data_IF_274098129419
#
_entry.id   IF_274098129419
#
_cell.length_a   1.000
_cell.length_b   1.000
_cell.length_c   1.000
_cell.angle_alpha   90.00
_cell.angle_beta   90.00
_cell.angle_gamma   90.00
#
_symmetry.space_group_name_H-M   'P 1'
#
loop_
_entity.id
_entity.type
_entity.pdbx_description
1 polymer ?
#
# COMPACT_ATOMS: atom_id res chain seq x y z
N UNK A 1 18.86 -6.02 11.13
CA UNK A 1 19.13 -6.83 10.01
C UNK A 1 17.65 -6.83 9.61
N UNK A 2 16.90 -7.27 8.38
CA UNK A 2 16.06 -8.09 7.91
C UNK A 2 16.37 -8.96 7.65
N UNK A 3 15.46 -9.76 8.59
CA UNK A 3 15.34 -11.83 7.95
C UNK A 3 14.48 -11.72 6.79
N UNK A 4 14.93 -12.52 5.89
CA UNK A 4 14.08 -12.50 4.35
C UNK A 4 12.88 -13.20 4.94
N UNK A 5 12.00 -13.60 4.77
CA UNK A 5 10.61 -14.00 4.97
C UNK A 5 11.13 -15.40 3.83
N UNK A 6 10.18 -16.85 5.03
CA UNK A 6 10.16 -17.62 4.43
C UNK A 6 9.02 -17.83 2.87
N UNK A 7 9.44 -18.87 1.96
CA UNK A 7 8.39 -18.91 0.95
C UNK A 7 7.08 -19.50 1.30
N UNK A 8 6.94 -20.04 2.22
CA UNK A 8 5.40 -20.46 3.04
C UNK A 8 4.75 -19.57 3.96
N UNK A 9 5.68 -18.28 4.29
CA UNK A 9 5.37 -17.13 5.06
C UNK A 9 4.64 -16.42 3.50
N UNK A 10 5.54 -16.04 2.75
CA UNK A 10 4.95 -14.97 1.43
C UNK A 10 3.71 -15.49 0.94
N UNK A 11 3.69 -17.05 1.05
CA UNK A 11 2.52 -17.78 0.07
C UNK A 11 1.27 -17.53 0.98
N UNK A 12 1.03 -17.43 2.12
CA UNK A 12 0.17 -16.90 3.18
C UNK A 12 -0.13 -15.74 2.92
N UNK A 13 0.28 -14.90 3.14
CA UNK A 13 0.32 -13.30 2.21
C UNK A 13 -0.10 -13.00 1.39
N UNK A 14 0.37 -13.99 0.36
CA UNK A 14 -0.45 -13.79 -1.31
C UNK A 14 -1.52 -14.90 -1.47
N UNK A 15 -2.08 -15.29 -0.05
CA UNK A 15 -3.21 -16.25 -0.05
C UNK A 15 -4.64 -15.35 -1.07
N UNK A 16 -5.37 -15.79 -1.43
CA UNK A 16 -6.36 -15.17 -2.63
C UNK A 16 -6.50 -13.74 -3.14
N UNK A 17 -5.31 -13.80 -4.15
CA UNK A 17 -4.56 -12.51 -4.80
C UNK A 17 -3.50 -12.19 -4.20
N UNK A 18 -2.58 -11.70 -5.26
CA UNK A 18 -1.39 -11.14 -4.45
C UNK A 18 -1.40 -9.56 -3.82
N UNK A 19 -0.69 -9.49 -3.02
CA UNK A 19 -0.87 -7.83 -2.11
C UNK A 19 -0.66 -7.05 -3.29
N UNK A 20 0.09 -7.16 -4.35
CA UNK A 20 -0.01 -5.89 -5.43
C UNK A 20 -1.55 -5.56 -5.80
N UNK A 21 -2.44 -6.79 -6.17
CA UNK A 21 -3.52 -6.34 -6.92
C UNK A 21 -4.68 -5.83 -5.32
N UNK A 22 -4.38 -6.58 -4.37
CA UNK A 22 -5.11 -5.89 -3.79
C UNK A 22 -4.93 -4.62 -2.95
N UNK A 23 -3.81 -4.26 -3.00
CA UNK A 23 -3.31 -3.18 -2.65
C UNK A 23 -4.18 -2.39 -4.14
N UNK A 24 -3.78 -2.16 -5.14
CA UNK A 24 -4.40 -1.66 -6.38
C UNK A 24 -5.80 -1.28 -6.24
N UNK A 25 -6.90 -2.44 -5.74
CA UNK A 25 -8.28 -2.31 -6.12
C UNK A 25 -8.44 -1.57 -4.65
N UNK A 26 -7.76 -1.62 -3.43
CA UNK A 26 -8.41 -1.08 -2.75
C UNK A 26 -8.01 0.95 -2.82
N UNK A 27 -7.05 0.95 -3.18
CA UNK A 27 -6.68 2.78 -4.35
C UNK A 27 -7.72 2.95 -5.07
N UNK A 28 -8.23 2.22 -6.23
CA UNK A 28 -8.95 2.11 -6.93
C UNK A 28 -10.35 2.58 -6.45
N UNK A 29 -10.88 1.56 -5.50
CA UNK A 29 -12.12 1.75 -4.36
C UNK A 29 -12.03 3.60 -4.41
N UNK A 30 -10.81 3.60 -3.54
CA UNK A 30 -10.81 5.15 -2.93
C UNK A 30 -11.20 5.98 -3.54
N UNK A 31 -10.14 6.06 -5.11
CA UNK A 31 -9.97 7.66 -5.88
C UNK A 31 -11.52 6.84 -6.88
N UNK A 32 -12.26 6.07 -6.99
CA UNK A 32 -14.09 6.03 -7.35
C UNK A 32 -14.29 6.35 -6.24
N UNK A 33 -14.44 6.23 -4.81
CA UNK A 33 -15.57 6.84 -3.69
C UNK A 33 -14.99 8.42 -3.82
N UNK A 34 -13.75 8.66 -4.03
CA UNK A 34 -13.68 10.34 -4.25
C UNK A 34 -14.09 10.98 -4.86
N UNK A 35 -14.08 10.38 -6.37
CA UNK A 35 -14.19 11.10 -7.77
C UNK A 35 -15.45 11.07 -8.12
N UNK A 36 -16.62 10.10 -7.30
CA UNK A 36 -17.87 10.24 -7.23
C UNK A 36 -18.60 10.49 -6.32
N UNK A 37 -18.04 10.95 -5.31
CA UNK A 37 -18.94 11.34 -3.83
C UNK A 37 -18.32 12.41 -3.26
N UNK A 38 -19.37 12.84 -2.35
CA UNK A 38 -18.54 13.68 -1.08
C UNK A 38 -18.21 13.11 0.35
N UNK A 39 -18.66 11.41 0.42
CA UNK A 39 -18.76 10.85 1.21
C UNK A 39 -17.25 10.95 2.65
N UNK A 40 -16.16 11.03 1.82
CA UNK A 40 -15.24 11.53 2.39
C UNK A 40 -15.14 12.77 3.34
N UNK A 41 -16.16 13.84 2.44
CA UNK A 41 -16.10 14.93 3.09
C UNK A 41 -16.99 14.97 4.50
N UNK A 42 -17.93 14.26 4.06
CA UNK A 42 -19.11 14.26 5.03
C UNK A 42 -18.92 13.79 6.20
N UNK A 43 -17.87 12.50 5.93
CA UNK A 43 -17.71 11.49 7.18
C UNK A 43 -16.19 11.31 6.94
N UNK A 44 -15.34 12.38 7.43
CA UNK A 44 -14.00 12.26 7.26
C UNK A 44 -12.93 11.11 8.12
N UNK A 45 -14.13 10.39 9.20
CA UNK A 45 -13.74 9.28 9.43
C UNK A 45 -13.44 7.89 8.96
N UNK A 46 -14.09 8.19 7.52
CA UNK A 46 -13.69 6.82 6.61
C UNK A 46 -12.57 7.01 6.14
N UNK A 47 -11.68 8.21 6.09
CA UNK A 47 -10.49 8.60 5.08
C UNK A 47 -9.76 7.67 6.28
N UNK A 48 -9.56 8.45 6.93
CA UNK A 48 -9.02 7.60 8.27
C UNK A 48 -8.38 6.27 8.25
N UNK A 49 -9.98 5.66 8.15
CA UNK A 49 -9.96 4.22 8.26
C UNK A 49 -9.25 3.78 7.20
N UNK A 50 -9.66 3.95 5.96
CA UNK A 50 -9.25 3.76 4.56
C UNK A 50 -7.61 4.25 4.60
N UNK A 51 -7.05 4.88 4.84
CA UNK A 51 -5.46 5.60 4.86
C UNK A 51 -5.11 4.32 6.29
N UNK A 52 -5.41 4.16 7.09
CA UNK A 52 -4.84 3.10 8.05
C UNK A 52 -4.86 1.45 7.22
N UNK A 53 -5.72 1.21 6.68
CA UNK A 53 -5.41 -0.05 5.60
C UNK A 53 -4.93 -0.07 4.71
N UNK A 54 -4.28 1.40 4.03
CA UNK A 54 -3.27 1.11 2.92
C UNK A 54 -2.06 1.04 3.13
N UNK A 55 -2.01 1.89 4.47
CA UNK A 55 -0.78 1.67 5.25
C UNK A 55 -0.38 0.41 5.97
N UNK A 56 -1.14 -0.72 5.97
CA UNK A 56 -1.24 -2.36 6.38
C UNK A 56 -1.36 -2.66 5.42
N UNK A 57 -1.63 -2.77 4.33
CA UNK A 57 -1.60 -3.24 3.04
C UNK A 57 -0.15 -2.76 2.15
N UNK A 58 0.58 -1.65 2.52
CA UNK A 58 2.09 -1.07 2.06
C UNK A 58 3.10 -2.04 3.08
N UNK A 59 2.89 -2.43 4.84
CA UNK A 59 3.74 -3.04 5.17
C UNK A 59 3.34 -4.84 4.63
N UNK A 60 2.79 -5.02 4.63
CA UNK A 60 2.58 -6.18 3.69
C UNK A 60 3.45 -6.35 1.97
N UNK A 61 2.74 -5.82 1.13
CA UNK A 61 3.95 -4.82 -0.19
C UNK A 61 5.11 -5.34 0.13
N UNK A 62 5.64 -4.50 1.41
CA UNK A 62 7.39 -4.51 1.79
C UNK A 62 8.21 -5.32 2.58
N UNK A 63 6.95 -6.21 3.58
CA UNK A 63 7.53 -7.88 3.76
C UNK A 63 7.14 -8.82 2.58
N UNK A 64 6.57 -8.65 1.39
CA UNK A 64 6.88 -9.76 0.43
C UNK A 64 7.75 -9.25 -0.33
N UNK A 65 8.00 -8.43 -1.00
CA UNK A 65 8.50 -7.48 -2.02
C UNK A 65 10.01 -7.43 -1.79
N UNK A 66 10.17 -6.86 -0.46
CA UNK A 66 11.45 -5.79 0.38
C UNK A 66 11.76 -4.50 -0.14
N UNK A 67 10.42 -4.11 -0.64
CA UNK A 67 10.52 -2.57 -1.43
C UNK A 67 8.90 -1.96 -0.90
N UNK A 68 9.23 -0.82 -1.13
CA UNK A 68 8.06 -0.13 -0.96
C UNK A 68 6.98 0.14 -2.50
N UNK A 69 5.79 0.11 -2.35
CA UNK A 69 4.84 -0.32 -3.79
C UNK A 69 5.26 1.76 -4.43
N UNK A 70 5.74 2.59 -3.79
CA UNK A 70 6.04 3.93 -3.91
C UNK A 70 7.38 3.85 -3.88
N UNK A 71 7.99 3.40 -3.89
CA UNK A 71 9.50 3.43 -3.78
C UNK A 71 9.90 4.62 -5.37
N UNK A 72 10.66 5.24 -5.26
CA UNK A 72 11.20 6.02 -6.82
C UNK A 72 11.98 5.51 -7.67
N UNK A 73 12.75 4.26 -7.08
CA UNK A 73 13.42 3.33 -8.08
C UNK A 73 12.34 2.87 -8.90
N UNK A 74 11.76 3.40 -10.28
CA UNK A 74 10.86 2.04 -11.03
C UNK A 74 11.03 0.46 -11.62
N UNK A 75 12.71 0.75 -11.65
CA UNK A 75 12.82 -0.94 -11.93
C UNK A 75 12.41 -2.14 -10.59
N UNK A 76 13.02 -1.50 -9.59
CA UNK A 76 12.64 -2.13 -8.39
C UNK A 76 11.29 -2.51 -8.16
N UNK A 77 10.14 -1.46 -8.54
CA UNK A 77 8.98 -1.94 -8.56
C UNK A 77 8.15 -2.75 -9.59
N UNK A 78 8.67 -2.54 -10.86
CA UNK A 78 8.30 -3.77 -11.81
C UNK A 78 8.46 -4.98 -11.75
N UNK A 79 9.87 -5.23 -10.89
CA UNK A 79 10.08 -6.92 -10.40
C UNK A 79 9.45 -7.51 -9.87
N UNK A 80 8.29 -6.55 -8.87
CA UNK A 80 7.67 -7.37 -7.85
C UNK A 80 6.24 -7.55 -8.45
N UNK A 81 5.71 -7.38 -9.85
CA UNK A 81 5.19 -8.43 -10.64
C UNK A 81 3.86 -6.87 -11.45
N UNK A 82 2.72 -7.08 -10.93
CA UNK A 82 2.08 -6.23 -11.33
C UNK A 82 2.38 -4.72 -10.89
N UNK A 83 1.86 -3.91 -11.65
CA UNK A 83 2.27 -2.82 -10.94
C UNK A 83 0.71 -2.10 -9.99
N UNK A 84 1.26 -1.75 -9.05
CA UNK A 84 0.21 -0.41 -7.90
C UNK A 84 0.02 1.13 -8.13
N UNK A 85 -1.14 1.42 -8.01
CA UNK A 85 -1.53 2.77 -8.53
C UNK A 85 -0.99 3.19 -7.12
N UNK A 86 -0.70 4.90 -7.22
CA UNK A 86 0.21 5.35 -6.55
C UNK A 86 -0.80 6.05 -5.21
N UNK A 87 -0.61 6.12 -4.22
CA UNK A 87 -1.35 6.22 -3.36
C UNK A 87 -2.05 7.89 -3.22
N UNK A 88 -3.77 7.48 -3.23
CA UNK A 88 -4.35 8.52 -3.10
C UNK A 88 -4.20 9.48 -2.52
N UNK A 89 -3.77 11.14 -2.78
CA UNK A 89 -3.18 12.26 -1.95
C UNK A 89 -4.69 12.69 -0.65
N UNK A 90 -5.73 11.97 -0.66
CA UNK A 90 -6.69 12.05 0.47
C UNK A 90 -6.70 11.41 1.55
N UNK A 91 -5.49 10.35 1.13
CA UNK A 91 -5.18 9.41 2.46
C UNK A 91 -4.00 10.19 3.06
N UNK A 92 -3.59 11.34 2.94
CA UNK A 92 -2.35 11.65 3.24
C UNK A 92 -0.74 10.47 3.08
N UNK A 93 0.20 11.14 3.91
CA UNK A 93 1.46 10.42 4.01
C UNK A 93 1.05 8.75 4.81
N UNK A 94 1.72 7.79 4.67
CA UNK A 94 2.02 6.49 5.51
C UNK A 94 2.44 7.32 6.75
N UNK A 95 1.79 6.58 7.23
CA UNK A 95 1.84 6.86 9.15
C UNK A 95 2.88 5.36 9.20
N UNK A 96 3.33 5.09 8.98
CA UNK A 96 3.99 3.93 9.41
C UNK A 96 5.67 4.12 9.91
N UNK A 97 6.15 3.64 10.50
CA UNK A 97 7.40 3.84 11.16
C UNK A 97 8.80 3.72 10.74
N UNK A 98 8.62 2.64 9.72
CA UNK A 98 9.46 1.89 9.17
C UNK A 98 9.48 2.26 8.04
N UNK A 99 8.60 3.28 7.29
CA UNK A 99 8.26 3.93 6.21
C UNK A 99 8.76 5.29 6.18
N UNK A 100 8.46 5.92 7.10
CA UNK A 100 9.21 7.13 7.64
C UNK A 100 10.70 7.09 7.88
N UNK A 101 11.41 6.44 8.54
CA UNK A 101 12.62 6.03 8.39
C UNK A 101 13.45 6.46 7.20
N UNK A 102 12.53 6.16 5.73
CA UNK A 102 13.60 6.14 4.69
C UNK A 102 12.94 7.46 3.77
N UNK A 103 12.18 8.34 4.68
CA UNK A 103 11.91 9.88 3.57
C UNK A 103 12.47 10.65 3.99
N UNK A 104 13.74 10.97 4.86
CA UNK A 104 14.76 11.44 5.42
C UNK A 104 16.17 11.38 5.44
N UNK A 105 16.01 12.29 3.77
CA UNK A 105 17.64 12.55 3.00
C UNK A 105 17.13 14.18 2.80
#
# INVERSE_FOLDING_TARGET
MRTQLSEEAITLLQFGNSVNKRLDEHRELIESIEGSTSLFYDKPWHVTHMAAQDDYLMRIFNMVHGCWPDEPNLQKRLMTGQPVRSRPSILGMCCLPEYESQTIY
#
